data_IF_152423197276
#
_entry.id   IF_152423197276
#
_cell.length_a   1.000
_cell.length_b   1.000
_cell.length_c   1.000
_cell.angle_alpha   90.00
_cell.angle_beta   90.00
_cell.angle_gamma   90.00
#
_symmetry.space_group_name_H-M   'P 1'
#
loop_
_entity.id
_entity.type
_entity.pdbx_description
1 polymer ?
#
# COMPACT_ATOMS: atom_id res chain seq x y z
N UNK A 1 -18.57 -12.06 9.68
CA UNK A 1 -18.10 -10.78 10.25
C UNK A 1 -19.26 -9.28 10.02
N UNK A 2 -19.52 -8.65 10.70
CA UNK A 2 -20.36 -7.88 10.72
C UNK A 2 -19.75 -6.24 10.20
N UNK A 3 -20.35 -6.02 8.99
CA UNK A 3 -19.37 -5.29 8.26
C UNK A 3 -21.11 -4.23 8.77
N UNK A 4 -20.93 -2.91 9.06
CA UNK A 4 -21.36 -1.99 9.76
C UNK A 4 -20.72 -0.61 9.20
N UNK A 5 -21.88 0.55 8.44
CA UNK A 5 -21.50 1.96 8.48
C UNK A 5 -22.77 2.63 9.05
N UNK A 6 -21.81 3.64 10.15
CA UNK A 6 -22.22 4.47 10.57
C UNK A 6 -22.46 5.71 9.86
N UNK A 7 -23.55 6.44 9.31
CA UNK A 7 -23.46 7.84 9.13
C UNK A 7 -23.43 8.91 10.20
N UNK A 8 -23.03 9.82 10.03
CA UNK A 8 -23.13 11.50 11.20
C UNK A 8 -24.25 12.18 10.74
N UNK A 9 -25.28 12.32 10.91
CA UNK A 9 -26.03 14.04 10.69
C UNK A 9 -25.46 14.79 11.42
N UNK A 10 -24.75 15.62 11.13
CA UNK A 10 -24.23 16.88 11.75
C UNK A 10 -25.47 17.87 11.78
N UNK A 11 -26.38 17.96 10.83
CA UNK A 11 -27.60 19.07 11.36
C UNK A 11 -28.69 18.38 12.66
N UNK A 12 -28.49 17.25 12.72
CA UNK A 12 -29.13 16.41 13.80
C UNK A 12 -28.05 16.39 15.18
N UNK A 13 -27.01 16.53 14.78
CA UNK A 13 -25.87 15.57 15.90
C UNK A 13 -25.99 13.99 16.52
N UNK A 14 -26.39 13.52 15.12
CA UNK A 14 -26.98 11.94 15.70
C UNK A 14 -26.34 11.15 14.32
N UNK A 15 -25.50 9.85 15.16
CA UNK A 15 -25.60 8.75 14.04
C UNK A 15 -26.42 7.91 13.72
N UNK A 16 -26.68 7.66 12.38
CA UNK A 16 -27.15 6.26 12.16
C UNK A 16 -26.65 5.68 10.88
N UNK A 17 -26.98 4.00 11.09
CA UNK A 17 -26.63 2.91 10.29
C UNK A 17 -27.51 3.49 8.97
N UNK A 18 -25.93 3.52 8.45
CA UNK A 18 -26.51 3.20 6.74
C UNK A 18 -26.76 2.20 6.44
N UNK A 19 -25.67 1.41 6.45
CA UNK A 19 -26.09 -0.31 6.02
C UNK A 19 -26.02 -0.70 7.23
N UNK A 20 -26.41 -2.09 7.25
CA UNK A 20 -25.97 -3.36 8.63
C UNK A 20 -26.18 -4.63 7.84
N UNK A 21 -24.75 -4.85 7.92
CA UNK A 21 -24.64 -6.35 7.16
C UNK A 21 -23.60 -7.46 7.77
N UNK A 22 -23.98 -8.97 7.81
CA UNK A 22 -22.94 -9.88 8.03
C UNK A 22 -22.84 -10.69 6.36
N UNK A 23 -21.44 -10.62 6.75
CA UNK A 23 -20.52 -11.29 5.81
C UNK A 23 -20.21 -12.76 6.06
N UNK A 24 -20.11 -12.99 4.91
CA UNK A 24 -19.51 -14.30 4.92
C UNK A 24 -18.60 -14.80 3.95
N UNK A 25 -17.16 -15.07 4.39
CA UNK A 25 -15.95 -15.60 3.04
C UNK A 25 -15.59 -16.25 3.16
N UNK A 26 -15.32 -17.07 1.72
CA UNK A 26 -14.60 -18.59 1.86
C UNK A 26 -13.44 -17.93 0.99
N UNK A 27 -12.20 -18.69 1.60
CA UNK A 27 -10.96 -18.12 0.54
C UNK A 27 -10.05 -19.38 0.72
N UNK A 28 -9.44 -19.41 -0.90
CA UNK A 28 -8.21 -20.28 -0.45
C UNK A 28 -7.34 -19.85 -1.43
N UNK A 29 -5.88 -20.12 -0.61
CA UNK A 29 -5.12 -19.34 -1.56
C UNK A 29 -3.94 -20.53 -1.67
N UNK A 30 -3.70 -20.65 -2.96
CA UNK A 30 -2.71 -21.39 -3.34
C UNK A 30 -1.11 -20.67 -3.46
N UNK A 31 0.18 -21.14 -3.21
CA UNK A 31 1.53 -20.08 -3.69
C UNK A 31 2.41 -21.33 -4.39
N UNK A 32 3.01 -20.81 -5.15
CA UNK A 32 3.94 -21.21 -5.55
C UNK A 32 5.45 -20.35 -5.78
N UNK A 33 6.14 -20.59 -5.11
CA UNK A 33 7.52 -19.79 -5.34
C UNK A 33 8.79 -20.41 -5.66
N UNK A 34 9.77 -19.71 -6.08
CA UNK A 34 11.13 -20.19 -6.73
C UNK A 34 12.15 -19.56 -6.44
N UNK A 35 13.40 -19.39 -5.43
CA UNK A 35 14.27 -19.08 -6.33
C UNK A 35 15.86 -19.62 -6.18
N UNK A 36 16.37 -18.71 -7.24
CA UNK A 36 17.65 -19.35 -8.08
C UNK A 36 18.81 -18.17 -8.01
N UNK A 37 19.74 -18.25 -6.41
CA UNK A 37 20.92 -17.16 -6.21
C UNK A 37 21.97 -17.89 -6.76
N UNK A 38 22.99 -17.51 -7.28
CA UNK A 38 24.61 -17.75 -7.58
C UNK A 38 25.31 -16.85 -7.07
N UNK A 39 26.02 -17.24 -7.00
CA UNK A 39 27.17 -16.30 -6.47
C UNK A 39 28.90 -16.74 -6.84
N UNK A 40 29.88 -15.73 -7.46
CA UNK A 40 31.03 -15.91 -7.87
C UNK A 40 32.18 -15.42 -7.55
N UNK A 41 33.06 -15.69 -6.49
CA UNK A 41 34.06 -14.97 -5.68
C UNK A 41 35.07 -15.29 -7.13
N UNK A 42 35.86 -14.01 -7.75
CA UNK A 42 37.09 -14.17 -8.48
C UNK A 42 37.70 -12.74 -7.82
N UNK A 43 39.08 -12.86 -6.71
CA UNK A 43 39.98 -12.52 -6.69
C UNK A 43 39.63 -11.16 -5.61
N UNK A 44 39.31 -10.19 -5.81
CA UNK A 44 38.33 -8.95 -4.78
C UNK A 44 36.98 -8.75 -5.58
N UNK A 45 36.82 -9.45 -6.40
CA UNK A 45 35.58 -9.01 -6.84
C UNK A 45 34.47 -10.13 -6.32
N UNK A 46 33.10 -9.64 -6.46
CA UNK A 46 32.21 -10.58 -6.15
C UNK A 46 30.66 -10.18 -7.16
N UNK A 47 30.69 -11.61 -7.61
CA UNK A 47 29.35 -11.26 -8.62
C UNK A 47 28.71 -12.45 -8.09
N UNK A 48 26.89 -11.54 -7.97
CA UNK A 48 26.03 -12.48 -7.90
C UNK A 48 24.50 -12.43 -8.58
N UNK A 49 24.04 -13.54 -8.89
CA UNK A 49 22.76 -13.49 -9.63
C UNK A 49 21.70 -13.95 -8.70
N UNK A 50 20.47 -13.06 -8.26
CA UNK A 50 19.74 -13.76 -7.45
C UNK A 50 18.51 -13.10 -8.45
N UNK A 51 17.75 -14.20 -8.16
CA UNK A 51 15.83 -14.69 -8.55
C UNK A 51 15.42 -15.04 -8.25
N UNK A 52 14.04 -14.29 -8.52
CA UNK A 52 12.72 -14.62 -7.19
C UNK A 52 11.45 -15.04 -8.47
N UNK A 53 10.86 -15.97 -7.73
CA UNK A 53 9.58 -16.04 -9.24
C UNK A 53 8.54 -16.44 -7.91
N UNK A 54 7.62 -15.65 -7.67
CA UNK A 54 6.24 -15.59 -7.27
C UNK A 54 5.02 -16.15 -8.07
N UNK A 55 4.31 -17.34 -7.71
CA UNK A 55 2.82 -16.93 -7.85
C UNK A 55 1.43 -17.06 -7.12
N UNK A 56 1.09 -16.28 -7.01
CA UNK A 56 -0.27 -16.83 -6.35
C UNK A 56 -1.33 -16.39 -7.11
N UNK A 57 -2.80 -17.53 -6.40
CA UNK A 57 -3.58 -17.60 -7.03
C UNK A 57 -4.65 -17.98 -5.69
N UNK A 58 -5.93 -16.89 -5.77
CA UNK A 58 -6.82 -16.71 -4.78
C UNK A 58 -8.13 -16.77 -5.08
N UNK A 59 -9.12 -18.18 -4.39
CA UNK A 59 -10.42 -17.93 -4.66
C UNK A 59 -11.15 -17.68 -4.00
N UNK A 60 -12.12 -16.72 -3.86
CA UNK A 60 -12.65 -16.63 -3.06
C UNK A 60 -13.86 -16.24 -3.15
N UNK A 61 -15.09 -16.68 -2.14
CA UNK A 61 -16.82 -16.38 -2.08
C UNK A 61 -17.03 -16.08 -1.06
N UNK A 62 -17.84 -14.65 -1.69
CA UNK A 62 -18.51 -13.79 -0.18
C UNK A 62 -19.79 -13.20 -0.28
N UNK A 63 -20.29 -13.88 0.92
CA UNK A 63 -21.88 -13.46 0.95
C UNK A 63 -22.21 -12.46 1.68
N UNK A 64 -23.14 -11.72 1.17
CA UNK A 64 -23.37 -10.88 2.51
C UNK A 64 -25.14 -10.52 2.31
N UNK A 65 -25.80 -10.73 3.75
CA UNK A 65 -27.29 -10.03 4.06
C UNK A 65 -27.84 -8.99 4.83
N UNK A 66 -28.09 -8.39 4.78
CA UNK A 66 -28.53 -7.00 5.73
C UNK A 66 -29.25 -6.43 4.97
N UNK A 67 -29.50 -5.16 5.73
CA UNK A 67 -30.26 -4.11 5.66
C UNK A 67 -29.88 -2.70 5.02
N UNK A 68 -29.76 -2.36 4.00
CA UNK A 68 -29.55 -1.19 3.37
C UNK A 68 -30.65 -0.09 4.31
N UNK A 69 -30.40 1.12 4.73
CA UNK A 69 -30.84 1.92 5.80
C UNK A 69 -31.42 3.09 4.50
N UNK A 70 -30.17 3.13 3.67
CA UNK A 70 -30.31 4.69 2.86
C UNK A 70 -31.55 4.22 1.64
N UNK A 71 -31.88 2.96 1.34
CA UNK A 71 -32.46 2.56 0.26
C UNK A 71 -33.96 1.70 1.14
N UNK A 72 -33.94 1.31 1.91
CA UNK A 72 -34.48 1.48 2.78
C UNK A 72 -34.81 -0.54 2.38
N UNK A 73 -34.03 -1.16 2.15
CA UNK A 73 -33.71 -2.60 1.35
C UNK A 73 -32.97 -3.58 2.34
N UNK A 74 -33.96 -4.51 1.90
CA UNK A 74 -32.88 -5.88 2.68
C UNK A 74 -32.45 -6.85 1.17
N UNK A 75 -31.55 -6.71 1.64
CA UNK A 75 -30.37 -7.06 0.75
C UNK A 75 -29.63 -8.48 0.82
N UNK A 76 -29.35 -9.03 0.09
CA UNK A 76 -28.18 -10.14 -0.53
C UNK A 76 -27.30 -10.06 -1.55
N UNK A 77 -25.97 -9.89 -0.99
CA UNK A 77 -25.01 -9.55 -2.35
C UNK A 77 -24.00 -10.60 -2.07
N UNK A 78 -23.65 -11.48 -3.79
CA UNK A 78 -22.76 -12.56 -3.61
C UNK A 78 -21.66 -12.03 -4.66
N UNK A 79 -19.96 -12.51 -4.22
CA UNK A 79 -19.26 -12.09 -5.48
C UNK A 79 -18.57 -13.57 -5.53
N UNK A 80 -18.21 -14.10 -6.51
CA UNK A 80 -17.19 -14.90 -6.86
C UNK A 80 -16.32 -14.65 -7.32
N UNK A 81 -14.60 -14.61 -6.63
CA UNK A 81 -13.36 -13.71 -7.30
C UNK A 81 -12.25 -14.52 -7.33
N UNK A 82 -11.51 -14.84 -8.89
CA UNK A 82 -10.05 -15.38 -8.95
C UNK A 82 -9.54 -14.64 -9.22
N UNK A 83 -8.28 -13.89 -8.33
CA UNK A 83 -7.07 -13.36 -8.47
C UNK A 83 -6.05 -13.86 -8.74
N UNK A 84 -4.91 -14.14 -9.84
CA UNK A 84 -3.79 -14.38 -9.77
C UNK A 84 -3.28 -13.39 -9.99
N UNK A 85 -1.94 -13.51 -9.63
CA UNK A 85 -0.57 -12.41 -9.31
C UNK A 85 0.50 -13.78 -9.49
N UNK A 86 1.45 -12.70 -10.24
CA UNK A 86 2.76 -13.34 -10.75
C UNK A 86 3.87 -12.02 -10.39
N UNK A 87 4.89 -12.41 -9.98
CA UNK A 87 6.10 -11.66 -9.54
C UNK A 87 7.08 -12.26 -9.68
N UNK A 88 8.13 -11.88 -10.69
CA UNK A 88 9.31 -11.93 -11.28
C UNK A 88 9.98 -11.16 -10.96
N UNK A 89 11.54 -11.26 -10.07
CA UNK A 89 12.25 -10.21 -9.83
C UNK A 89 14.27 -10.98 -10.53
N UNK A 90 14.42 -10.46 -10.95
CA UNK A 90 16.04 -11.33 -11.68
C UNK A 90 16.94 -9.79 -10.96
N UNK A 91 18.24 -9.88 -10.70
CA UNK A 91 19.24 -8.74 -10.35
C UNK A 91 20.37 -9.25 -10.35
N UNK A 92 21.09 -8.62 -11.28
CA UNK A 92 23.18 -9.03 -11.37
C UNK A 92 23.12 -8.33 -10.98
N UNK A 93 24.68 -8.44 -10.04
CA UNK A 93 25.30 -7.08 -8.94
C UNK A 93 26.46 -7.57 -9.26
N UNK A 94 27.73 -6.58 -8.90
CA UNK A 94 29.24 -6.62 -9.24
C UNK A 94 29.24 -5.79 -7.76
N UNK A 95 30.79 -6.60 -6.81
CA UNK A 95 31.26 -5.95 -5.86
C UNK A 95 32.81 -6.36 -6.34
N UNK A 96 33.59 -4.93 -6.39
CA UNK A 96 34.62 -4.81 -6.53
C UNK A 96 35.75 -4.19 -5.13
N UNK A 97 36.65 -4.68 -4.39
CA UNK A 97 37.18 -4.17 -3.66
C UNK A 97 38.39 -3.76 -4.38
N UNK A 98 38.75 -2.39 -4.64
CA UNK A 98 39.77 -1.86 -4.75
C UNK A 98 40.90 -1.27 -4.49
N UNK A 99 41.99 -1.06 -4.06
CA UNK A 99 43.27 -0.38 -3.33
C UNK A 99 43.38 -1.00 -1.56
N UNK A 100 43.07 -2.56 -1.47
CA UNK A 100 43.59 -2.83 -0.37
C UNK A 100 42.29 -2.13 0.96
N UNK A 101 40.88 -2.89 0.26
CA UNK A 101 40.00 -2.20 0.64
C UNK A 101 39.41 -0.86 1.11
N UNK A 102 40.56 -0.46 0.98
CA UNK A 102 40.02 1.30 0.45
C UNK A 102 39.13 1.70 0.01
N UNK A 103 39.03 1.40 -1.45
CA UNK A 103 37.91 1.93 -2.28
C UNK A 103 36.66 0.57 -2.45
N UNK A 104 35.58 0.39 -2.63
CA UNK A 104 34.78 -0.41 -3.00
C UNK A 104 33.42 0.33 -3.88
N UNK A 105 33.55 -0.28 -5.17
CA UNK A 105 32.63 -0.29 -6.31
C UNK A 105 31.67 -0.98 -6.38
N UNK A 106 30.48 -0.94 -6.48
CA UNK A 106 29.07 -1.93 -6.55
C UNK A 106 28.48 -1.30 -7.92
N UNK A 107 28.24 -2.49 -8.44
CA UNK A 107 26.85 -2.08 -9.27
C UNK A 107 25.69 -3.43 -9.47
N UNK A 108 24.58 -2.79 -9.77
CA UNK A 108 24.04 -3.79 -10.16
C UNK A 108 22.36 -3.19 -11.00
N UNK A 109 22.25 -4.39 -11.37
CA UNK A 109 21.42 -4.29 -12.71
C UNK A 109 19.87 -5.49 -12.39
N UNK A 110 18.62 -4.61 -12.67
CA UNK A 110 17.72 -5.19 -12.17
C UNK A 110 16.75 -5.15 -13.38
N UNK A 111 15.96 -6.13 -13.36
CA UNK A 111 14.98 -6.21 -14.08
C UNK A 111 13.32 -7.28 -13.52
N UNK A 112 12.31 -6.61 -13.30
CA UNK A 112 11.11 -7.28 -12.53
C UNK A 112 10.03 -6.98 -13.54
N UNK A 113 9.04 -8.16 -12.71
CA UNK A 113 8.26 -8.29 -13.74
C UNK A 113 6.60 -8.25 -13.02
N UNK A 114 5.87 -7.70 -13.22
CA UNK A 114 4.67 -8.26 -12.03
C UNK A 114 3.26 -8.29 -13.02
N UNK A 115 2.49 -9.34 -12.18
CA UNK A 115 1.14 -9.65 -13.34
C UNK A 115 -0.31 -9.43 -12.51
N UNK A 116 -1.54 -9.08 -12.76
CA UNK A 116 -2.69 -8.86 -11.81
C UNK A 116 -3.54 -9.68 -12.64
N UNK A 117 -4.21 -10.73 -12.39
CA UNK A 117 -5.62 -11.09 -13.05
C UNK A 117 -6.49 -11.09 -12.63
N UNK A 118 -8.00 -10.90 -13.17
CA UNK A 118 -9.12 -10.99 -12.28
C UNK A 118 -10.05 -11.80 -14.11
N UNK A 119 -9.67 -13.11 -13.98
CA UNK A 119 -10.38 -13.66 -15.43
C UNK A 119 -12.11 -13.92 -15.30
N UNK A 120 -12.91 -13.58 -14.26
CA UNK A 120 -14.05 -13.48 -14.04
C UNK A 120 -14.53 -13.68 -12.67
N UNK A 121 -14.68 -12.31 -12.50
CA UNK A 121 -14.96 -11.66 -11.33
C UNK A 121 -16.80 -11.59 -11.56
N UNK A 122 -17.30 -12.39 -10.33
CA UNK A 122 -18.75 -12.41 -10.50
C UNK A 122 -19.49 -12.07 -9.26
N UNK A 123 -20.29 -10.73 -9.77
CA UNK A 123 -21.18 -9.94 -8.46
C UNK A 123 -22.64 -10.02 -8.94
N UNK A 124 -23.60 -10.69 -7.87
CA UNK A 124 -24.76 -10.50 -8.15
C UNK A 124 -25.41 -9.89 -6.39
N UNK A 125 -26.60 -8.89 -6.81
CA UNK A 125 -27.64 -8.17 -5.92
C UNK A 125 -28.39 -8.84 -6.08
N UNK A 126 -29.10 -9.16 -5.06
CA UNK A 126 -30.65 -9.60 -4.91
C UNK A 126 -31.26 -8.32 -3.97
N UNK A 127 -32.50 -8.08 -4.13
CA UNK A 127 -33.45 -6.94 -3.17
C UNK A 127 -34.87 -7.89 -2.88
N UNK A 128 -35.08 -7.39 -1.36
CA UNK A 128 -36.17 -7.82 -1.09
C UNK A 128 -37.40 -7.21 -1.33
N UNK A 129 -38.46 -7.86 -1.71
CA UNK A 129 -39.67 -7.64 -2.15
C UNK A 129 -40.72 -8.09 -1.71
N UNK A 130 -41.34 -7.20 -1.06
CA UNK A 130 -42.53 -8.32 -0.09
C UNK A 130 -43.97 -7.57 -1.23
N UNK A 131 -44.85 -8.93 -1.76
CA UNK A 131 -46.33 -8.76 -2.98
C UNK A 131 -47.17 -9.83 -1.84
N UNK A 132 -48.39 -9.21 -1.43
CA UNK A 132 -49.32 -10.19 -0.80
C UNK A 132 -48.67 -10.72 0.72
N UNK A 133 -47.91 -10.17 1.19
CA UNK A 133 -47.31 -10.71 2.84
C UNK A 133 -46.39 -11.77 2.47
N UNK A 134 -45.84 -11.77 1.00
CA UNK A 134 -44.67 -13.01 1.16
C UNK A 134 -43.50 -12.23 0.83
N UNK A 135 -42.53 -12.41 1.39
CA UNK A 135 -41.18 -11.47 1.30
C UNK A 135 -40.62 -12.53 0.24
N UNK A 136 -39.65 -12.48 -0.67
CA UNK A 136 -39.09 -12.35 -1.96
C UNK A 136 -37.86 -12.04 -1.87
N UNK A 137 -36.16 -12.50 -2.27
CA UNK A 137 -35.72 -12.14 -2.83
C UNK A 137 -35.37 -12.01 -4.28
N UNK A 138 -35.36 -10.91 -5.08
CA UNK A 138 -34.81 -11.00 -6.74
C UNK A 138 -34.03 -10.25 -7.63
N UNK A 139 -33.52 -11.22 -8.01
CA UNK A 139 -31.85 -10.68 -8.47
C UNK A 139 -31.95 -9.39 -9.45
N UNK A 140 -30.80 -8.69 -9.19
CA UNK A 140 -31.08 -7.27 -9.78
C UNK A 140 -29.17 -6.92 -9.84
N UNK A 141 -28.92 -6.60 -11.35
CA UNK A 141 -27.55 -5.78 -11.50
C UNK A 141 -26.51 -7.06 -11.11
N UNK A 142 -26.69 -8.00 -11.76
CA UNK A 142 -25.85 -9.00 -12.00
C UNK A 142 -24.32 -8.65 -12.83
N UNK A 143 -23.08 -8.79 -12.67
CA UNK A 143 -22.26 -8.39 -13.42
C UNK A 143 -21.24 -9.12 -13.22
N UNK A 144 -20.29 -9.04 -14.55
CA UNK A 144 -19.23 -9.63 -14.56
C UNK A 144 -17.74 -8.52 -14.71
N UNK A 145 -16.98 -8.79 -14.11
CA UNK A 145 -15.67 -8.15 -14.76
C UNK A 145 -14.25 -9.13 -14.86
N UNK A 146 -13.61 -8.76 -15.87
CA UNK A 146 -12.13 -9.08 -16.10
C UNK A 146 -11.01 -7.99 -15.97
N UNK A 147 -9.90 -8.33 -15.57
CA UNK A 147 -8.72 -7.22 -15.67
C UNK A 147 -7.63 -7.78 -15.63
N UNK A 148 -6.91 -7.24 -16.45
CA UNK A 148 -5.21 -7.85 -16.67
C UNK A 148 -4.41 -6.42 -16.15
N UNK A 149 -3.44 -6.71 -15.65
CA UNK A 149 -2.35 -5.68 -14.77
C UNK A 149 -1.15 -6.07 -15.33
N UNK A 150 -0.28 -5.24 -15.93
CA UNK A 150 1.15 -5.94 -16.61
C UNK A 150 2.02 -4.68 -16.08
N UNK A 151 2.91 -4.98 -15.03
CA UNK A 151 4.03 -3.68 -14.96
C UNK A 151 5.43 -4.90 -15.18
N UNK A 152 6.36 -3.72 -16.23
CA UNK A 152 7.35 -4.19 -15.94
C UNK A 152 8.80 -2.87 -15.60
N UNK A 153 9.62 -3.29 -15.09
CA UNK A 153 10.44 -2.48 -14.62
C UNK A 153 11.86 -3.00 -14.70
N UNK A 154 13.00 -1.83 -14.94
CA UNK A 154 14.34 -2.24 -15.45
C UNK A 154 15.17 -0.93 -14.63
N UNK A 155 16.07 -1.33 -13.86
CA UNK A 155 16.70 -0.38 -13.16
C UNK A 155 18.58 -0.82 -12.80
N UNK A 156 18.95 -0.05 -12.56
CA UNK A 156 20.45 0.20 -12.69
C UNK A 156 21.00 1.37 -11.67
N UNK A 157 22.20 0.39 -10.59
CA UNK A 157 22.52 1.25 -9.92
C UNK A 157 24.43 1.38 -9.70
N UNK A 158 24.74 2.46 -9.31
CA UNK A 158 26.33 2.47 -9.55
C UNK A 158 26.71 3.29 -7.94
N UNK A 159 27.46 2.66 -7.40
CA UNK A 159 27.65 3.13 -6.05
C UNK A 159 29.14 3.03 -5.57
N UNK A 160 30.00 4.03 -4.81
CA UNK A 160 31.45 4.27 -4.83
C UNK A 160 31.61 4.54 -3.23
N UNK A 161 32.47 3.44 -2.56
CA UNK A 161 32.88 3.70 -1.47
C UNK A 161 34.30 4.05 -1.58
N UNK A 162 34.85 5.05 -0.53
CA UNK A 162 35.78 5.26 -0.16
C UNK A 162 36.24 5.34 1.35
N UNK A 163 37.25 5.04 1.60
CA UNK A 163 37.52 5.01 3.02
C UNK A 163 39.07 5.57 3.13
N UNK A 164 39.07 6.92 3.94
CA UNK A 164 39.85 7.82 4.60
C UNK A 164 40.98 7.44 5.71
N UNK A 165 42.21 7.23 5.45
CA UNK A 165 43.05 6.94 6.65
C UNK A 165 43.71 8.28 7.09
N UNK A 166 42.60 8.98 7.82
CA UNK A 166 43.13 10.42 8.78
C UNK A 166 43.86 9.94 9.90
N UNK A 167 43.27 9.17 10.97
CA UNK A 167 43.92 8.86 11.90
C UNK A 167 43.14 7.68 12.35
N UNK A 168 43.88 6.96 13.39
CA UNK A 168 43.48 5.89 14.34
C UNK A 168 42.17 6.32 14.80
N UNK A 169 42.26 7.77 15.63
CA UNK A 169 40.68 8.17 16.05
C UNK A 169 39.36 8.50 15.19
N UNK A 170 40.02 8.96 13.74
CA UNK A 170 39.03 9.39 12.80
C UNK A 170 39.01 8.58 11.82
N UNK A 171 37.90 7.80 11.45
CA UNK A 171 37.64 6.89 9.98
C UNK A 171 36.78 7.36 9.41
N UNK A 172 36.73 8.34 8.37
CA UNK A 172 35.92 8.65 7.22
C UNK A 172 35.29 7.76 6.44
N UNK A 173 34.37 7.88 6.13
CA UNK A 173 34.01 7.04 4.95
C UNK A 173 32.98 7.67 4.01
N UNK A 174 33.35 7.83 2.75
CA UNK A 174 32.29 9.17 1.75
C UNK A 174 31.97 7.44 0.73
N UNK A 175 30.32 7.62 0.34
CA UNK A 175 29.67 7.13 -0.22
C UNK A 175 28.93 7.75 -1.05
N UNK A 176 29.53 7.65 -2.75
CA UNK A 176 27.96 8.43 -3.58
C UNK A 176 27.89 7.42 -4.67
N UNK A 177 27.04 7.76 -5.49
CA UNK A 177 25.88 6.88 -6.52
C UNK A 177 25.11 7.07 -7.27
N UNK A 178 24.74 6.50 -8.11
CA UNK A 178 23.76 7.11 -9.38
C UNK A 178 22.91 6.10 -9.13
N UNK A 179 21.44 6.06 -9.29
CA UNK A 179 20.22 4.88 -9.51
C UNK A 179 19.33 5.55 -11.00
N UNK A 180 19.29 4.60 -11.38
CA UNK A 180 18.09 5.21 -12.45
C UNK A 180 17.04 3.92 -12.59
N UNK A 181 15.63 4.01 -13.08
CA UNK A 181 14.23 3.09 -13.10
C UNK A 181 13.50 3.48 -14.05
N UNK A 182 12.90 2.37 -15.04
CA UNK A 182 12.32 2.65 -15.78
C UNK A 182 11.08 1.42 -15.47
N UNK A 183 10.10 2.32 -15.42
CA UNK A 183 8.97 1.50 -15.57
C UNK A 183 7.61 1.47 -16.14
N UNK A 184 6.98 0.28 -16.80
CA UNK A 184 6.12 0.51 -17.84
C UNK A 184 5.19 -0.18 -17.02
N UNK A 185 3.86 0.49 -17.11
CA UNK A 185 2.31 -0.57 -16.73
C UNK A 185 1.32 -0.17 -17.90
N UNK A 186 0.70 -1.30 -17.92
CA UNK A 186 -0.29 -1.44 -18.24
C UNK A 186 -1.38 -2.25 -18.07
N UNK A 187 -2.95 -1.42 -17.95
CA UNK A 187 -4.00 -2.15 -17.49
C UNK A 187 -4.89 -2.47 -18.42
N UNK A 188 -5.85 -2.94 -18.22
CA UNK A 188 -6.99 -3.25 -19.26
C UNK A 188 -8.14 -4.21 -18.34
N UNK A 189 -9.21 -3.56 -18.82
CA UNK A 189 -10.79 -4.15 -17.50
C UNK A 189 -11.72 -4.37 -18.63
N UNK A 190 -12.69 -5.29 -18.33
CA UNK A 190 -13.82 -5.10 -19.05
C UNK A 190 -15.23 -5.18 -18.16
N UNK A 191 -15.99 -5.06 -18.54
CA UNK A 191 -17.15 -4.95 -17.72
C UNK A 191 -18.61 -5.58 -18.70
N UNK A 192 -19.25 -6.81 -17.87
CA UNK A 192 -20.58 -7.09 -18.37
C UNK A 192 -21.71 -6.67 -17.62
N UNK A 193 -22.67 -6.36 -17.75
CA UNK A 193 -23.97 -6.55 -17.23
C UNK A 193 -24.79 -7.41 -17.94
N UNK A 194 -25.90 -7.23 -17.17
CA UNK A 194 -27.06 -8.74 -16.75
C UNK A 194 -28.38 -8.19 -17.06
N UNK A 195 -28.81 -7.30 -18.19
CA UNK A 195 -30.10 -7.15 -17.86
C UNK A 195 -31.24 -7.86 -17.95
N UNK A 196 -32.22 -7.80 -17.68
CA UNK A 196 -33.53 -8.45 -16.92
C UNK A 196 -34.27 -8.48 -18.22
N UNK A 197 -35.15 -9.51 -18.97
CA UNK A 197 -36.02 -8.59 -19.80
C UNK A 197 -37.28 -9.21 -19.48
N UNK A 198 -38.80 -8.72 -19.80
CA UNK A 198 -40.21 -8.80 -19.27
C UNK A 198 -40.35 -8.96 -17.50
N UNK A 199 -41.85 -8.56 -17.65
CA UNK A 199 -42.36 -8.58 -16.41
C UNK A 199 -41.90 -9.75 -15.47
N UNK A 200 -41.17 -10.90 -16.05
CA UNK A 200 -41.06 -11.91 -14.69
C UNK A 200 -39.58 -11.98 -14.05
N UNK A 201 -40.16 -10.90 -13.29
CA UNK A 201 -38.57 -10.64 -12.46
C UNK A 201 -38.72 -11.72 -11.32
N UNK A 202 -39.71 -12.61 -10.85
CA UNK A 202 -40.95 -13.75 -10.20
C UNK A 202 -40.31 -14.88 -10.43
N UNK A 203 -39.44 -15.34 -12.19
CA UNK A 203 -38.78 -16.13 -11.91
C UNK A 203 -37.15 -16.16 -12.12
N UNK A 204 -36.79 -15.17 -11.17
CA UNK A 204 -35.05 -14.90 -10.87
C UNK A 204 -35.11 -14.71 -9.49
N UNK A 205 -36.61 -14.93 -8.44
CA UNK A 205 -36.34 -14.38 -7.25
C UNK A 205 -35.85 -15.48 -6.41
N UNK A 206 -35.94 -17.21 -7.03
CA UNK A 206 -35.61 -18.16 -6.22
C UNK A 206 -33.95 -19.04 -7.02
N UNK A 207 -33.28 -18.08 -7.68
CA UNK A 207 -32.02 -18.77 -8.57
C UNK A 207 -31.13 -18.39 -7.15
N UNK A 208 -30.59 -19.73 -7.45
CA UNK A 208 -29.21 -19.95 -6.95
C UNK A 208 -28.03 -19.10 -7.64
N UNK A 209 -27.41 -18.64 -7.29
CA UNK A 209 -26.20 -16.91 -7.60
C UNK A 209 -25.58 -17.79 -8.52
N UNK A 210 -25.49 -18.94 -8.75
CA UNK A 210 -24.68 -19.83 -10.00
C UNK A 210 -25.31 -19.77 -10.94
N UNK A 211 -26.68 -19.77 -11.11
CA UNK A 211 -27.64 -20.47 -11.77
C UNK A 211 -27.95 -19.18 -13.22
N UNK A 212 -27.79 -17.82 -11.95
CA UNK A 212 -27.67 -16.29 -12.71
C UNK A 212 -26.90 -16.63 -14.38
N UNK A 213 -26.00 -17.06 -14.53
CA UNK A 213 -25.04 -16.84 -15.09
C UNK A 213 -25.08 -18.09 -16.41
N UNK A 214 -25.66 -19.29 -16.01
CA UNK A 214 -26.04 -20.31 -16.77
C UNK A 214 -26.36 -19.89 -18.15
N UNK A 215 -25.69 -20.93 -18.95
CA UNK A 215 -26.10 -20.42 -20.68
C UNK A 215 -28.07 -20.86 -20.91
N UNK A 216 -28.59 -21.67 -20.10
CA UNK A 216 -29.72 -21.63 -20.17
C UNK A 216 -30.33 -20.57 -19.57
N UNK A 217 -29.95 -19.55 -19.15
CA UNK A 217 -30.67 -18.81 -18.67
C UNK A 217 -30.25 -17.52 -19.49
N UNK A 218 -29.53 -17.34 -20.49
CA UNK A 218 -29.14 -16.16 -21.33
C UNK A 218 -29.49 -16.43 -22.70
N UNK A 219 -30.33 -15.56 -22.61
CA UNK A 219 -31.32 -15.47 -23.93
C UNK A 219 -31.66 -14.03 -24.63
N UNK A 220 -32.26 -13.98 -25.73
CA UNK A 220 -32.78 -12.72 -26.13
C UNK A 220 -34.22 -12.28 -25.60
N UNK A 221 -35.00 -13.28 -24.67
CA UNK A 221 -36.39 -13.50 -24.14
C UNK A 221 -36.33 -13.50 -22.32
N UNK A 222 -35.05 -13.67 -22.10
CA UNK A 222 -34.86 -13.75 -20.72
C UNK A 222 -33.33 -12.93 -20.01
N UNK A 223 -32.50 -12.93 -20.02
CA UNK A 223 -30.94 -12.30 -19.70
C UNK A 223 -30.27 -11.92 -20.74
N UNK A 224 -29.85 -10.82 -21.13
CA UNK A 224 -28.80 -10.56 -21.96
C UNK A 224 -27.91 -10.31 -21.61
N UNK A 225 -26.83 -9.92 -22.07
CA UNK A 225 -24.92 -9.59 -21.47
C UNK A 225 -24.98 -8.16 -22.53
N UNK A 226 -24.71 -7.47 -21.74
CA UNK A 226 -24.59 -6.49 -22.59
C UNK A 226 -22.95 -5.73 -21.97
N UNK A 227 -22.09 -5.65 -23.16
CA UNK A 227 -20.55 -5.23 -22.47
C UNK A 227 -20.86 -3.69 -22.15
N UNK A 228 -20.72 -3.02 -21.15
CA UNK A 228 -20.77 -1.70 -20.06
C UNK A 228 -19.42 -1.42 -20.05
N UNK A 229 -17.89 -1.29 -20.88
CA UNK A 229 -16.78 -1.09 -20.14
C UNK A 229 -16.15 0.21 -21.29
N UNK A 230 -16.09 0.49 -20.18
CA UNK A 230 -15.51 2.07 -20.55
C UNK A 230 -14.02 2.21 -20.82
N UNK A 231 -13.88 3.56 -21.88
CA UNK A 231 -12.32 4.00 -22.17
C UNK A 231 -11.54 4.04 -20.82
N UNK A 232 -11.98 4.66 -19.71
CA UNK A 232 -11.67 4.68 -18.26
C UNK A 232 -11.04 4.03 -17.74
N UNK A 233 -11.82 2.17 -18.06
CA UNK A 233 -11.54 1.33 -17.63
C UNK A 233 -10.05 0.44 -18.56
N UNK A 234 -8.98 1.63 -19.24
CA UNK A 234 -7.93 0.85 -19.55
C UNK A 234 -6.82 2.26 -19.62
N UNK A 235 -5.92 1.77 -18.79
CA UNK A 235 -4.64 2.97 -19.51
C UNK A 235 -3.44 2.13 -19.27
N UNK A 236 -2.33 3.15 -19.98
CA UNK A 236 -0.62 3.11 -20.04
C UNK A 236 -0.37 4.05 -18.63
N UNK A 237 0.98 3.37 -18.66
CA UNK A 237 1.95 4.66 -17.79
C UNK A 237 3.27 4.29 -18.13
N UNK A 238 4.16 5.39 -18.31
CA UNK A 238 5.38 5.68 -17.82
C UNK A 238 5.93 5.88 -16.91
N UNK A 239 6.96 5.34 -16.11
CA UNK A 239 7.44 6.19 -15.22
C UNK A 239 9.12 6.23 -14.99
N UNK A 240 9.55 7.36 -14.92
CA UNK A 240 11.31 7.62 -14.88
C UNK A 240 11.50 7.87 -13.37
N UNK A 241 12.50 7.42 -12.64
CA UNK A 241 13.29 7.75 -11.33
C UNK A 241 14.55 7.87 -12.15
N UNK A 242 15.19 8.99 -11.70
CA UNK A 242 16.56 9.18 -11.99
C UNK A 242 17.32 9.63 -10.26
N UNK A 243 18.04 9.20 -10.20
CA UNK A 243 19.23 10.01 -8.43
C UNK A 243 20.04 9.45 -8.24
N UNK A 244 20.80 10.56 -7.60
CA UNK A 244 22.08 10.30 -7.11
C UNK A 244 22.71 10.71 -5.95
N UNK A 245 23.43 10.62 -5.45
CA UNK A 245 23.62 11.00 -3.76
C UNK A 245 24.86 10.96 -3.21
N UNK A 246 25.11 11.81 -2.36
CA UNK A 246 26.23 11.66 -1.54
C UNK A 246 26.45 11.96 -0.15
N UNK A 247 27.56 11.01 0.81
CA UNK A 247 26.95 9.96 2.23
C UNK A 247 28.42 10.31 2.57
N UNK A 248 28.87 10.87 3.64
CA UNK A 248 29.48 10.37 4.88
C UNK A 248 29.02 10.12 6.34
N UNK A 249 30.03 8.77 5.84
CA UNK A 249 29.99 8.15 7.75
C UNK A 249 31.23 8.39 8.40
N UNK A 250 30.88 9.06 9.26
CA UNK A 250 32.09 9.75 9.96
C UNK A 250 32.15 9.28 11.54
N UNK A 251 33.38 8.20 11.93
CA UNK A 251 33.16 7.45 12.92
C UNK A 251 34.46 8.06 14.36
N UNK A 252 34.50 8.68 14.59
CA UNK A 252 35.04 9.37 15.97
C UNK A 252 35.65 8.40 17.03
N UNK A 253 36.63 7.59 17.02
CA UNK A 253 36.85 6.50 17.87
C UNK A 253 35.73 5.67 18.12
N UNK A 254 35.38 5.23 19.58
CA UNK A 254 34.29 4.35 19.69
C UNK A 254 32.90 5.16 20.31
N UNK A 255 33.09 6.45 20.50
CA UNK A 255 31.97 7.43 20.65
C UNK A 255 30.93 8.01 20.06
N UNK A 256 31.57 8.50 19.07
CA UNK A 256 30.77 9.29 17.90
C UNK A 256 30.39 7.99 16.72
N UNK A 257 29.62 8.12 16.19
CA UNK A 257 28.89 7.42 14.74
C UNK A 257 28.24 9.19 14.07
N UNK A 258 28.29 9.31 13.05
CA UNK A 258 27.34 9.99 12.59
C UNK A 258 27.15 9.81 10.82
N UNK A 259 25.95 9.63 10.76
CA UNK A 259 26.00 9.32 9.15
C UNK A 259 25.28 10.80 8.24
N UNK A 260 25.67 11.30 7.36
CA UNK A 260 24.89 12.72 7.07
C UNK A 260 25.20 12.15 5.32
N UNK A 261 23.92 12.69 5.01
CA UNK A 261 24.00 12.79 3.63
C UNK A 261 22.97 13.38 2.52
N UNK A 262 22.60 13.34 1.73
CA UNK A 262 21.26 14.36 1.05
C UNK A 262 21.57 12.99 -0.53
N UNK A 263 20.23 12.80 -0.94
CA UNK A 263 20.06 12.00 -2.21
C UNK A 263 19.34 13.41 -3.07
N UNK A 264 19.58 13.20 -4.24
CA UNK A 264 18.46 13.59 -5.30
C UNK A 264 17.73 12.68 -6.24
N UNK A 265 16.61 13.34 -6.33
CA UNK A 265 15.74 12.34 -7.69
C UNK A 265 15.12 13.27 -7.93
N UNK A 266 15.19 12.59 -9.53
CA UNK A 266 13.77 13.26 -10.58
C UNK A 266 13.18 12.10 -11.16
N UNK A 267 12.23 12.76 -11.28
CA UNK A 267 10.89 11.80 -11.07
C UNK A 267 10.07 12.07 -12.54
N UNK A 268 9.73 11.20 -12.91
CA UNK A 268 8.31 11.81 -14.03
C UNK A 268 7.73 10.41 -13.97
N UNK A 269 6.59 11.12 -13.62
CA UNK A 269 5.21 9.89 -14.22
C UNK A 269 4.31 10.57 -15.69
N UNK A 270 4.40 9.67 -16.66
CA UNK A 270 3.39 9.85 -17.38
C UNK A 270 1.73 8.79 -17.55
N UNK A 271 0.59 9.40 -17.80
CA UNK A 271 0.08 8.44 -17.47
C UNK A 271 -1.31 8.83 -19.39
N UNK A 272 -1.51 7.83 -19.62
CA UNK A 272 -2.77 8.10 -20.59
C UNK A 272 -3.47 6.95 -20.82
N UNK A 273 -4.68 7.32 -20.70
CA UNK A 273 -6.59 7.19 -20.07
C UNK A 273 -7.68 7.82 -20.59
N UNK A 274 -8.65 7.67 -19.84
CA UNK A 274 -10.02 8.74 -19.67
C UNK A 274 -10.32 8.82 -18.28
N UNK A 275 -11.10 9.96 -18.37
CA UNK A 275 -11.84 10.55 -17.30
C UNK A 275 -13.21 9.63 -17.62
N UNK A 276 -13.54 8.93 -15.57
CA UNK A 276 -14.49 8.59 -15.09
C UNK A 276 -15.50 8.03 -16.30
N UNK A 277 -16.05 9.26 -17.06
CA UNK A 277 -17.21 9.54 -18.04
C UNK A 277 -16.38 8.45 -19.28
N UNK A 278 -15.28 8.38 -19.95
CA UNK A 278 -14.82 7.54 -20.71
C UNK A 278 -14.68 8.25 -21.95
N UNK A 279 -15.05 9.69 -22.57
CA UNK A 279 -15.32 10.61 -23.32
C UNK A 279 -14.15 11.15 -23.33
N UNK A 280 -13.97 12.13 -22.22
CA UNK A 280 -12.50 13.12 -21.91
C UNK A 280 -11.11 12.27 -21.81
N UNK A 281 -10.30 12.46 -23.01
CA UNK A 281 -9.18 11.87 -22.22
C UNK A 281 -8.07 12.76 -21.24
N UNK A 282 -7.43 12.03 -20.85
CA UNK A 282 -6.59 12.18 -19.52
C UNK A 282 -5.03 11.80 -19.87
N UNK A 283 -4.19 12.96 -19.98
CA UNK A 283 -2.76 13.19 -20.77
C UNK A 283 -2.32 13.37 -19.20
N UNK A 284 -1.57 13.20 -18.47
CA UNK A 284 -0.71 13.42 -17.21
C UNK A 284 0.80 13.22 -17.33
N UNK A 285 0.94 14.07 -17.23
CA UNK A 285 3.18 14.22 -17.11
C UNK A 285 3.45 15.20 -15.85
N UNK A 286 3.46 14.39 -14.76
CA UNK A 286 4.35 15.14 -13.97
C UNK A 286 5.66 14.38 -13.77
N UNK A 287 6.14 15.77 -13.08
CA UNK A 287 7.78 15.46 -12.74
C UNK A 287 8.34 16.59 -11.82
N UNK A 288 9.02 16.09 -10.94
CA UNK A 288 9.64 16.54 -9.98
C UNK A 288 10.88 16.40 -9.69
N UNK A 289 11.69 17.14 -8.80
CA UNK A 289 13.29 17.04 -8.52
C UNK A 289 13.41 17.38 -6.91
N UNK A 290 13.54 16.39 -6.25
CA UNK A 290 13.36 16.85 -4.34
C UNK A 290 15.09 16.28 -4.19
N UNK A 291 15.24 16.75 -2.88
CA UNK A 291 16.15 16.70 -2.00
C UNK A 291 15.95 16.20 -0.90
N UNK A 292 16.40 15.08 -0.22
CA UNK A 292 16.41 13.82 0.67
C UNK A 292 17.60 13.83 1.94
N UNK A 293 17.66 14.89 2.50
CA UNK A 293 18.97 15.06 3.49
C UNK A 293 18.23 13.99 4.34
N UNK A 294 19.56 13.42 5.00
CA UNK A 294 19.47 12.74 5.63
C UNK A 294 20.53 12.65 6.95
N UNK A 295 20.68 12.86 8.35
CA UNK A 295 21.78 13.39 9.32
C UNK A 295 20.83 11.17 10.50
N UNK A 296 22.08 10.92 11.11
CA UNK A 296 21.73 9.67 11.84
C UNK A 296 23.24 9.87 12.33
N UNK A 297 23.07 10.16 13.76
CA UNK A 297 24.22 10.54 14.99
C UNK A 297 23.81 9.40 16.00
N UNK A 298 24.94 8.56 17.04
CA UNK A 298 24.69 8.09 17.81
C UNK A 298 26.17 7.81 18.48
N UNK A 299 25.92 8.65 19.80
CA UNK A 299 26.98 8.62 21.05
C UNK A 299 26.91 7.70 21.52
N UNK A 300 28.26 7.31 21.90
CA UNK A 300 28.20 6.27 23.10
C UNK A 300 28.77 7.05 24.66
N UNK A 301 27.66 7.34 25.47
CA UNK A 301 28.14 7.73 26.86
C UNK A 301 28.89 7.16 27.54
N UNK A 302 28.71 5.79 27.45
CA UNK A 302 30.02 4.64 28.20
C UNK A 302 29.76 3.48 27.20
N UNK A 303 30.05 2.23 27.51
CA UNK A 303 30.19 1.14 26.98
C UNK A 303 29.01 0.47 26.82
N UNK A 304 27.72 1.22 27.99
CA UNK A 304 26.55 0.60 28.36
C UNK A 304 25.23 1.51 28.09
N UNK A 305 25.67 2.55 27.53
CA UNK A 305 24.75 3.81 26.98
C UNK A 305 24.99 4.49 25.82
N UNK A 306 23.68 4.72 25.07
CA UNK A 306 23.98 5.01 23.80
C UNK A 306 23.11 6.36 23.40
N UNK A 307 22.96 7.27 22.72
CA UNK A 307 22.05 8.31 22.73
C UNK A 307 21.99 8.22 20.99
N UNK A 308 20.79 8.24 20.65
CA UNK A 308 20.92 8.30 18.54
C UNK A 308 19.95 9.46 19.09
N UNK A 309 19.98 10.68 17.62
CA UNK A 309 19.14 11.23 17.16
C UNK A 309 19.20 11.08 15.17
N UNK A 310 18.23 11.28 14.56
CA UNK A 310 17.64 10.68 13.33
C UNK A 310 16.89 11.70 12.52
N UNK A 311 17.07 12.33 11.84
CA UNK A 311 16.70 13.14 10.94
C UNK A 311 16.76 12.84 9.83
N UNK A 312 15.37 12.78 9.01
CA UNK A 312 15.05 12.32 7.42
C UNK A 312 14.15 12.79 6.50
N UNK A 313 14.07 13.50 5.12
CA UNK A 313 13.19 13.50 4.43
C UNK A 313 13.08 12.59 3.68
N UNK A 314 11.55 12.33 3.67
CA UNK A 314 11.27 11.46 2.06
C UNK A 314 10.01 11.70 1.43
N UNK A 315 9.52 10.76 0.62
CA UNK A 315 8.58 11.34 -0.38
C UNK A 315 7.55 10.17 -0.66
N UNK A 316 6.08 10.09 -0.35
CA UNK A 316 5.75 9.16 -0.52
C UNK A 316 4.81 10.08 -2.05
N UNK A 317 4.58 9.24 -3.14
CA UNK A 317 3.93 9.33 -4.49
C UNK A 317 3.09 9.02 -4.87
N UNK A 318 1.94 9.16 -4.99
CA UNK A 318 0.68 8.60 -5.41
C UNK A 318 0.99 7.39 -6.21
N UNK A 319 0.49 6.04 -5.21
CA UNK A 319 -0.01 5.25 -6.63
C UNK A 319 -0.65 4.91 -7.56
N UNK A 320 -0.98 4.24 -8.56
CA UNK A 320 -1.46 4.23 -9.75
C UNK A 320 -3.07 4.10 -9.57
N UNK A 321 -3.13 3.80 -8.73
CA UNK A 321 -4.61 3.37 -8.13
C UNK A 321 -5.18 4.99 -7.71
N UNK A 322 -4.36 5.46 -7.01
CA UNK A 322 -4.82 6.66 -5.95
C UNK A 322 -5.31 7.68 -7.46
N UNK A 323 -4.15 7.30 -8.52
CA UNK A 323 -4.39 8.34 -8.87
C UNK A 323 -5.14 8.60 -10.32
N UNK A 324 -5.62 7.13 -10.90
CA UNK A 324 -6.21 7.07 -12.05
C UNK A 324 -7.85 6.96 -11.77
N UNK A 325 -8.32 7.68 -12.86
CA UNK A 325 -9.95 7.48 -12.57
C UNK A 325 -10.72 6.47 -13.13
N UNK A 326 -9.91 5.65 -12.94
CA UNK A 326 -10.70 4.08 -13.22
C UNK A 326 -11.73 3.55 -12.23
N UNK A 327 -13.30 3.26 -12.21
CA UNK A 327 -13.95 3.03 -11.15
C UNK A 327 -13.83 1.76 -10.84
N UNK A 328 -13.72 1.15 -9.32
CA UNK A 328 -14.41 -0.15 -9.58
C UNK A 328 -14.73 -0.20 -8.04
N UNK A 329 -15.31 -1.14 -8.03
CA UNK A 329 -16.42 -1.88 -6.68
C UNK A 329 -15.12 -2.68 -6.15
N UNK A 330 -16.09 -1.46 -4.86
CA UNK A 330 -15.38 -2.55 -3.53
C UNK A 330 -16.40 -3.40 -2.89
N UNK A 331 -15.97 -4.64 -2.88
CA UNK A 331 -17.35 -5.47 -2.11
C UNK A 331 -16.88 -5.26 -0.46
N UNK A 332 -15.69 -4.96 -0.11
CA UNK A 332 -16.25 -4.65 1.29
C UNK A 332 -16.61 -3.82 1.94
N UNK A 333 -16.03 -2.53 0.95
CA UNK A 333 -16.79 -1.09 1.84
C UNK A 333 -18.36 -0.98 0.73
N UNK A 334 -18.90 -2.01 0.43
CA UNK A 334 -19.71 -1.66 -0.53
C UNK A 334 -19.99 0.16 -1.41
N UNK A 335 -18.93 0.46 -2.25
CA UNK A 335 -18.41 1.43 -2.87
C UNK A 335 -17.92 1.63 -3.74
N UNK A 336 -18.18 2.47 -4.71
CA UNK A 336 -17.39 2.56 -5.62
C UNK A 336 -16.22 3.66 -5.17
N UNK A 337 -14.25 3.05 -5.54
CA UNK A 337 -13.52 3.74 -5.42
C UNK A 337 -13.11 4.20 -7.08
N UNK A 338 -12.59 5.45 -6.71
CA UNK A 338 -11.76 6.08 -7.86
C UNK A 338 -10.72 6.98 -8.04
N UNK A 339 -9.69 6.93 -8.64
CA UNK A 339 -8.84 7.30 -8.45
C UNK A 339 -8.84 9.29 -8.45
N UNK A 340 -7.48 10.05 -8.08
CA UNK A 340 -7.65 11.38 -8.79
C UNK A 340 -6.70 12.34 -9.67
N UNK A 341 -6.39 12.48 -10.40
CA UNK A 341 -5.23 12.73 -11.31
C UNK A 341 -4.45 13.81 -10.22
N UNK A 342 -5.26 15.17 -9.57
CA UNK A 342 -4.57 16.05 -9.46
C UNK A 342 -4.32 15.58 -8.37
N UNK A 343 -4.07 14.77 -7.61
CA UNK A 343 -2.95 14.19 -6.52
C UNK A 343 -1.07 14.58 -6.79
N UNK A 344 -0.77 15.18 -5.93
CA UNK A 344 0.24 15.80 -5.24
C UNK A 344 1.42 14.86 -4.56
N UNK A 345 2.59 14.77 -4.63
CA UNK A 345 3.62 14.02 -4.21
C UNK A 345 3.55 14.52 -2.46
N UNK A 346 3.47 13.51 -1.07
CA UNK A 346 3.03 13.80 -0.24
C UNK A 346 4.92 13.68 0.19
N UNK A 347 5.20 14.46 1.05
CA UNK A 347 6.56 14.42 1.71
C UNK A 347 6.36 14.24 3.82
N UNK A 348 7.42 13.60 4.07
CA UNK A 348 7.55 13.60 4.97
C UNK A 348 8.89 13.78 6.02
N UNK A 349 8.84 14.66 6.90
CA UNK A 349 10.31 15.50 8.00
C UNK A 349 9.83 14.01 8.91
N UNK A 350 11.16 13.55 9.48
CA UNK A 350 11.06 12.36 10.71
C UNK A 350 12.21 12.62 11.32
N UNK A 351 11.84 12.73 13.10
CA UNK A 351 13.07 13.28 13.75
C UNK A 351 12.46 12.52 14.86
N UNK A 352 13.71 11.77 14.96
CA UNK A 352 13.93 10.50 16.46
C UNK A 352 14.60 10.80 17.20
N UNK A 353 14.76 10.73 18.44
CA UNK A 353 15.43 10.41 19.52
C UNK A 353 16.07 9.52 20.32
N UNK A 354 16.46 8.48 20.90
CA UNK A 354 16.52 7.64 21.13
C UNK A 354 17.69 7.63 22.54
N UNK A 355 17.31 6.91 23.55
CA UNK A 355 17.98 6.51 24.39
C UNK A 355 18.29 5.19 24.59
N UNK A 356 19.30 4.53 24.63
CA UNK A 356 19.39 3.00 24.43
C UNK A 356 20.36 2.50 25.92
N UNK A 357 20.18 1.82 26.47
CA UNK A 357 20.85 1.10 28.05
C UNK A 357 21.11 -0.45 27.86
N UNK A 358 22.08 -0.93 28.18
CA UNK A 358 22.95 -2.15 27.35
C UNK A 358 23.69 -2.70 29.22
N UNK A 359 22.51 -3.45 29.60
CA UNK A 359 22.93 -3.72 31.21
C UNK A 359 23.86 -4.58 31.62
N UNK A 360 23.43 -6.39 30.51
CA UNK A 360 24.07 -7.00 30.61
C UNK A 360 23.87 -7.62 29.01
N UNK A 361 24.96 -8.39 28.41
CA UNK A 361 24.75 -9.35 27.23
C UNK A 361 23.56 -9.77 26.98
N UNK A 362 22.79 -9.26 25.61
CA UNK A 362 21.71 -9.58 25.32
C UNK A 362 20.11 -9.60 25.63
N UNK A 363 20.76 -8.13 26.65
CA UNK A 363 19.67 -7.45 27.98
C UNK A 363 19.63 -5.71 26.96
N UNK A 364 18.54 -5.38 27.06
CA UNK A 364 18.77 -4.17 26.14
C UNK A 364 16.69 -3.15 26.93
N UNK A 365 17.15 -1.62 26.88
CA UNK A 365 15.92 -0.57 27.67
C UNK A 365 16.69 0.40 26.56
N UNK A 366 15.37 0.12 26.34
CA UNK A 366 14.94 1.47 25.52
C UNK A 366 14.46 2.44 25.45
N UNK A 367 14.14 4.08 25.54
CA UNK A 367 13.47 5.21 25.24
C UNK A 367 13.70 5.98 24.62
N UNK A 368 12.34 6.14 23.44
CA UNK A 368 12.67 6.78 22.25
C UNK A 368 11.44 7.95 22.22
N UNK A 369 11.68 8.83 21.42
CA UNK A 369 10.47 9.92 21.60
C UNK A 369 11.09 9.86 19.85
N UNK A 370 9.61 10.38 19.02
CA UNK A 370 9.70 10.61 17.46
C UNK A 370 8.53 11.86 17.07
N UNK A 371 9.04 12.81 16.22
CA UNK A 371 8.04 13.97 15.30
C UNK A 371 7.77 13.40 14.28
N UNK A 372 7.43 13.33 13.46
CA UNK A 372 6.95 13.15 12.26
C UNK A 372 5.80 14.90 11.35
N UNK A 373 6.58 15.54 10.82
CA UNK A 373 5.48 16.11 9.48
C UNK A 373 5.22 15.49 8.79
N UNK A 374 3.62 15.66 7.70
CA UNK A 374 3.43 15.13 6.50
C UNK A 374 3.10 16.48 5.77
N UNK A 375 3.43 17.36 5.03
CA UNK A 375 3.14 18.24 3.68
C UNK A 375 2.37 17.46 2.66
N UNK A 376 1.25 17.49 2.27
CA UNK A 376 0.45 17.25 1.61
C UNK A 376 0.32 15.72 1.50
N UNK A 377 -0.38 14.91 2.68
CA UNK A 377 -0.22 13.99 2.61
C UNK A 377 -1.79 13.03 2.21
N UNK A 378 -1.76 12.02 1.24
CA UNK A 378 -2.56 11.73 0.59
C UNK A 378 -3.87 10.82 1.11
N UNK A 379 -4.46 11.19 1.61
CA UNK A 379 -5.77 10.61 1.83
C UNK A 379 -7.17 10.27 1.51
N UNK A 380 -7.45 8.98 2.15
CA UNK A 380 -8.81 8.42 1.25
C UNK A 380 -10.29 9.41 1.88
N UNK A 381 -10.96 10.30 0.82
CA UNK A 381 -11.95 10.75 1.45
C UNK A 381 -13.25 9.94 0.70
N UNK A 382 -14.48 10.27 1.30
CA UNK A 382 -15.35 9.79 0.60
C UNK A 382 -17.04 10.73 0.47
N UNK A 383 -17.44 10.75 -0.60
CA UNK A 383 -19.00 11.88 -0.92
C UNK A 383 -19.83 10.40 -1.10
N UNK A 384 -21.06 11.27 -0.63
CA UNK A 384 -22.35 10.53 -0.91
C UNK A 384 -22.65 10.87 -2.04
N UNK A 385 -22.40 10.17 -3.90
CA UNK A 385 -23.63 10.41 -4.61
C UNK A 385 -25.07 9.54 -4.73
N UNK A 386 -25.59 10.52 -5.52
CA UNK A 386 -27.14 9.46 -5.78
C UNK A 386 -26.79 8.17 -6.01
N UNK A 387 -26.09 7.64 -6.34
CA UNK A 387 -25.88 5.99 -6.56
C UNK A 387 -25.38 5.15 -5.46
N UNK A 388 -24.92 5.60 -4.14
CA UNK A 388 -24.42 5.23 -2.99
C UNK A 388 -22.96 5.85 -2.83
N UNK A 389 -22.07 5.32 -1.95
CA UNK A 389 -20.79 5.70 -1.00
C UNK A 389 -19.65 5.65 -2.44
N UNK A 390 -19.28 6.61 -2.47
CA UNK A 390 -17.89 6.82 -3.81
C UNK A 390 -16.77 7.24 -2.79
N UNK A 391 -15.64 6.93 -2.41
CA UNK A 391 -14.25 6.88 -2.19
C UNK A 391 -13.81 7.26 -3.29
N UNK A 392 -13.30 8.46 -3.09
CA UNK A 392 -11.65 8.92 -3.92
C UNK A 392 -10.15 9.50 -3.11
N UNK A 393 -9.67 9.98 -3.33
CA UNK A 393 -8.18 10.41 -2.90
C UNK A 393 -8.02 11.84 -2.59
N UNK A 394 -7.51 13.00 -1.87
CA UNK A 394 -7.26 14.27 -2.04
C UNK A 394 -6.21 14.38 -1.12
N UNK A 395 -4.88 15.60 -1.44
CA UNK A 395 -4.07 15.90 -0.54
C UNK A 395 -4.73 16.47 0.42
N UNK A 396 -4.59 16.53 2.15
CA UNK A 396 -4.47 17.10 3.02
C UNK A 396 -3.57 17.97 2.90
N UNK A 397 -3.81 19.34 3.98
CA UNK A 397 -3.02 20.09 3.64
C UNK A 397 -2.14 19.54 4.93
N UNK A 398 -1.76 18.80 5.74
CA UNK A 398 -0.71 18.21 6.59
C UNK A 398 -1.13 17.69 7.68
N UNK A 399 0.37 17.17 8.20
CA UNK A 399 0.07 16.04 9.22
C UNK A 399 0.61 15.99 10.05
N UNK A 400 0.49 16.11 11.41
CA UNK A 400 1.68 15.60 12.72
C UNK A 400 1.60 14.43 12.83
N UNK A 401 2.77 13.61 13.77
CA UNK A 401 2.65 12.41 14.72
C UNK A 401 3.54 12.55 15.34
N UNK A 402 3.69 12.74 16.93
CA UNK A 402 4.36 12.01 17.55
C UNK A 402 4.35 10.99 18.82
N UNK A 403 5.36 10.53 19.18
CA UNK A 403 4.80 9.56 20.25
C UNK A 403 6.26 9.30 20.91
N UNK A 404 5.68 8.38 21.93
CA UNK A 404 6.85 7.94 22.73
C UNK A 404 6.91 6.42 22.46
N UNK A 405 8.08 5.77 22.83
CA UNK A 405 8.31 3.91 22.47
C UNK A 405 8.92 3.92 23.62
N UNK A 406 9.03 2.60 24.27
CA UNK A 406 9.83 1.75 25.20
C UNK A 406 9.92 0.66 24.65
N UNK A 407 11.12 -0.20 25.22
CA UNK A 407 11.59 -1.00 24.41
C UNK A 407 12.16 -1.54 25.64
N UNK A 408 11.83 -2.89 26.41
CA UNK A 408 12.67 -4.07 27.66
C UNK A 408 13.04 -5.18 27.38
N UNK A 409 13.85 -5.61 26.88
CA UNK A 409 14.53 -6.88 27.00
C UNK A 409 15.24 -7.35 28.15
N UNK A 410 14.82 -8.23 28.94
CA UNK A 410 15.59 -8.82 30.34
C UNK A 410 15.46 -9.64 30.88
N UNK A 411 16.91 -10.35 30.81
CA UNK A 411 17.18 -11.69 31.41
C UNK A 411 16.36 -11.99 32.76
N UNK A 412 15.61 -13.55 33.03
CA UNK A 412 15.04 -13.48 34.63
C UNK A 412 15.72 -13.98 35.42
N UNK A 413 17.40 -14.41 35.05
CA UNK A 413 18.51 -14.98 36.34
C UNK A 413 18.25 -14.38 37.05
N UNK A 414 17.89 -13.18 37.78
CA UNK A 414 18.29 -12.38 38.83
C UNK A 414 17.33 -13.06 39.80
N UNK A 415 16.45 -13.36 39.09
CA UNK A 415 14.94 -13.58 40.30
C UNK A 415 15.02 -15.39 40.24
N UNK A 416 16.08 -15.97 39.61
CA UNK A 416 15.99 -17.46 39.54
C UNK A 416 15.57 -18.17 38.22
N UNK A 417 15.25 -17.62 37.46
CA UNK A 417 14.09 -18.04 36.42
C UNK A 417 15.43 -18.27 35.49
N UNK A 418 16.63 -19.13 35.24
CA UNK A 418 17.66 -19.11 34.67
C UNK A 418 16.61 -19.30 32.57
N UNK A 419 17.64 -18.88 32.02
CA UNK A 419 17.09 -19.39 30.77
C UNK A 419 15.71 -18.93 30.23
N UNK A 420 14.93 -18.05 31.06
CA UNK A 420 14.04 -16.74 30.71
C UNK A 420 14.42 -15.51 30.69
N UNK A 421 13.66 -14.87 29.55
CA UNK A 421 13.88 -13.57 29.42
C UNK A 421 12.07 -12.77 29.50
N UNK A 422 12.04 -11.76 29.34
CA UNK A 422 10.70 -10.84 29.49
C UNK A 422 10.96 -9.64 28.64
N UNK A 423 10.69 -9.90 27.43
CA UNK A 423 10.06 -9.32 26.40
C UNK A 423 8.84 -7.76 26.70
N UNK A 424 8.85 -6.57 26.53
CA UNK A 424 8.05 -5.76 26.74
C UNK A 424 8.25 -4.64 25.40
N UNK A 425 7.51 -4.45 24.74
CA UNK A 425 7.65 -2.68 23.57
C UNK A 425 5.90 -2.45 23.56
N UNK A 426 6.49 -0.86 24.32
CA UNK A 426 5.36 -0.09 24.23
C UNK A 426 5.50 1.11 23.71
N UNK A 427 4.28 1.55 23.03
CA UNK A 427 4.47 2.79 22.07
C UNK A 427 2.87 3.64 22.26
N UNK A 428 3.22 5.08 22.41
CA UNK A 428 1.38 5.70 22.77
C UNK A 428 2.48 6.50 21.50
N UNK A 429 1.16 6.82 20.44
CA UNK A 429 1.54 7.78 19.52
C UNK A 429 -0.05 8.54 19.34
N UNK A 430 0.11 10.03 18.86
CA UNK A 430 -0.33 10.98 18.90
C UNK A 430 -0.60 11.26 17.10
N UNK A 431 -1.34 11.53 16.49
CA UNK A 431 -1.76 11.91 15.10
C UNK A 431 -2.75 13.13 15.09
N UNK A 432 -2.63 13.25 13.80
CA UNK A 432 -3.75 14.60 13.53
C UNK A 432 -3.12 14.83 12.12
N UNK A 433 -4.54 14.62 11.16
CA UNK A 433 -4.44 15.25 9.71
C UNK A 433 -5.25 16.44 9.37
N UNK A 434 -4.85 17.99 9.31
CA UNK A 434 -5.13 19.07 8.75
C UNK A 434 -6.05 19.26 7.25
N UNK A 435 -7.34 19.40 6.84
CA UNK A 435 -7.58 19.56 5.72
C UNK A 435 -7.69 21.26 5.43
N UNK A 436 -7.46 21.52 4.40
CA UNK A 436 -7.61 22.89 4.23
C UNK A 436 -9.12 23.60 4.19
N UNK A 437 -9.06 24.76 4.66
CA UNK A 437 -10.42 25.63 5.12
C UNK A 437 -11.51 25.51 3.35
N UNK A 438 -12.26 25.16 3.68
CA UNK A 438 -13.62 25.06 3.17
C UNK A 438 -13.96 23.50 2.27
N UNK A 439 -12.31 22.38 3.39
CA UNK A 439 -13.07 21.19 2.53
C UNK A 439 -14.25 19.87 3.57
N UNK A 440 -14.31 19.55 2.75
CA UNK A 440 -15.74 18.88 3.43
C UNK A 440 -15.34 18.07 4.23
N UNK A 441 -14.10 17.46 4.56
CA UNK A 441 -12.86 16.55 5.68
C UNK A 441 -12.85 17.58 6.82
N UNK A 442 -12.94 16.84 8.01
CA UNK A 442 -12.91 17.77 9.03
C UNK A 442 -11.34 17.14 9.66
N UNK A 443 -10.68 17.68 10.52
CA UNK A 443 -9.12 17.18 11.50
C UNK A 443 -9.82 16.06 11.94
N UNK A 444 -9.13 15.20 12.05
CA UNK A 444 -8.93 14.01 12.41
C UNK A 444 -7.51 12.76 12.79
N UNK A 445 -7.41 11.96 13.52
CA UNK A 445 -6.37 11.29 13.39
C UNK A 445 -6.33 10.82 12.16
N UNK A 446 -5.09 10.06 11.73
CA UNK A 446 -4.62 9.50 10.82
C UNK A 446 -5.16 8.37 10.88
N UNK A 447 -5.49 7.99 9.53
CA UNK A 447 -6.36 6.77 9.39
C UNK A 447 -5.73 5.55 9.69
N UNK A 448 -6.67 4.77 9.47
CA UNK A 448 -5.34 3.13 10.36
C UNK A 448 -4.37 3.21 11.24
N UNK A 449 -4.10 4.64 11.98
CA UNK A 449 -3.05 4.12 13.43
C UNK A 449 -3.85 3.88 14.25
N UNK A 450 -3.05 3.47 15.28
CA UNK A 450 -3.64 3.14 16.47
C UNK A 450 -2.87 3.85 17.37
N UNK A 451 -3.72 4.42 18.81
CA UNK A 451 -3.01 5.26 19.48
C UNK A 451 -2.27 4.86 20.17
N UNK A 452 -1.80 3.10 20.81
CA UNK A 452 -1.23 2.78 21.44
C UNK A 452 -1.05 0.76 21.36
N UNK A 453 0.69 0.57 21.24
CA UNK A 453 0.92 -0.50 20.74
C UNK A 453 1.29 -1.27 21.91
N UNK A 454 1.00 -2.11 22.83
CA UNK A 454 1.81 -3.17 23.59
C UNK A 454 1.94 -4.29 23.20
N UNK A 455 2.97 -5.11 23.25
CA UNK A 455 3.23 -6.19 23.47
C UNK A 455 3.85 -6.89 24.41
N UNK A 456 3.99 -8.20 24.59
CA UNK A 456 4.58 -8.73 25.85
C UNK A 456 4.87 -9.77 25.11
N UNK A 457 6.09 -10.57 25.85
CA UNK A 457 6.83 -11.99 25.70
C UNK A 457 7.56 -12.27 26.79
#
# INVERSE_FOLDING_TARGET
KNNNYLSYDMAKDQSSYRYRYDDVQYKNTTKLGALFNWSLMKGTSKYEFRNFFNQRGTSSLSQREGTDFYSDQNIRKWESLYTGRTTYSGQLSGEHKLREDMNKLDWTLGYAFAAYKEPDRKVVKSLESTTDGDSRYYVSDPTRYYQDLKDNSASTALNYEHKFAVSEMFTPVLNTGVYGEFKKRNFDARRFVYNMLGSGYDRFAEWDYSSVFSDANISTDRIYMKESTNKSDSYTSDNLLGAAYVAAKLNWGERLNANVGVRMEYYQLKLDGYESDGIKPVHLDQNATDFFPSVNIAYNLNEKHQVRLAYGRSVNRAEFREIVPYVYYDFALDANITGNVNLKNAYANNMDLRYEFYPAPGETVTIGGFYKRFDNPIEQTYMEAGSGLQYTYHNADHANAFGVELDIKKNLDFIGLKGLSFVFNGAYIHSRVYFAEGSFERDRAMQGQSPYLINTG
#
